data_IF_048043790846
#
_entry.id   IF_048043790846
#
_cell.length_a   1.000
_cell.length_b   1.000
_cell.length_c   1.000
_cell.angle_alpha   90.00
_cell.angle_beta   90.00
_cell.angle_gamma   90.00
#
_symmetry.space_group_name_H-M   'P 1'
#
loop_
_entity.id
_entity.type
_entity.pdbx_description
1 polymer ?
#
# COMPACT_ATOMS: atom_id res chain seq x y z
N UNK A 1 32.42 3.75 61.73
CA UNK A 1 33.55 3.10 60.71
C UNK A 1 33.21 3.04 59.37
N UNK A 2 33.81 3.66 59.08
CA UNK A 2 33.51 3.79 57.43
C UNK A 2 32.97 4.71 56.25
N UNK A 3 34.42 5.95 55.80
CA UNK A 3 34.22 6.53 55.14
C UNK A 3 33.90 6.08 53.41
N UNK A 4 32.94 7.03 52.95
CA UNK A 4 33.00 6.82 51.14
C UNK A 4 32.82 8.41 50.75
N UNK A 5 34.02 9.17 50.32
CA UNK A 5 33.94 10.10 49.70
C UNK A 5 33.70 9.26 47.93
N UNK A 6 32.93 10.58 46.93
CA UNK A 6 33.35 10.43 45.82
C UNK A 6 32.02 10.88 44.69
N UNK A 7 32.42 11.71 43.82
CA UNK A 7 32.07 12.10 42.90
C UNK A 7 30.75 13.36 42.67
N UNK A 8 31.80 14.36 41.99
CA UNK A 8 30.89 15.27 41.59
C UNK A 8 29.96 14.74 40.45
N UNK A 9 28.89 15.95 40.67
CA UNK A 9 28.15 16.13 39.13
C UNK A 9 27.67 17.98 38.92
N UNK A 10 28.69 18.37 38.33
CA UNK A 10 28.55 19.70 37.57
C UNK A 10 28.35 19.43 36.28
N UNK A 11 26.75 19.44 35.87
CA UNK A 11 26.03 19.57 34.62
C UNK A 11 26.38 21.11 34.06
N UNK A 12 26.51 21.23 32.28
CA UNK A 12 26.18 21.89 31.87
C UNK A 12 27.09 22.82 31.71
N UNK A 13 27.67 22.12 30.25
CA UNK A 13 28.01 23.39 29.03
C UNK A 13 28.38 22.47 27.40
N UNK A 14 26.95 22.41 26.76
CA UNK A 14 27.13 21.70 25.65
C UNK A 14 26.59 22.53 25.00
N UNK A 15 27.94 22.91 24.01
CA UNK A 15 27.69 24.35 23.28
C UNK A 15 27.34 23.72 21.94
N UNK A 16 27.25 25.20 21.63
CA UNK A 16 26.16 24.75 20.16
C UNK A 16 26.55 24.68 18.71
N UNK A 17 26.06 23.94 18.29
CA UNK A 17 26.34 24.01 16.62
C UNK A 17 25.20 23.75 15.33
N UNK A 18 25.20 24.89 15.29
CA UNK A 18 23.95 25.00 14.09
C UNK A 18 24.50 24.20 12.87
N UNK A 19 23.77 22.96 12.71
CA UNK A 19 23.89 22.21 11.72
C UNK A 19 22.63 22.05 10.88
N UNK A 20 22.61 22.85 10.20
CA UNK A 20 21.59 22.92 9.19
C UNK A 20 21.12 22.09 8.32
N UNK A 21 19.30 22.63 8.88
CA UNK A 21 18.21 21.03 8.90
C UNK A 21 18.17 21.37 6.91
N UNK A 22 19.24 20.05 6.31
CA UNK A 22 19.01 19.66 5.01
C UNK A 22 17.18 19.59 4.65
N UNK A 23 16.54 20.49 4.20
CA UNK A 23 15.03 20.35 4.15
C UNK A 23 15.58 19.23 2.77
N UNK A 24 15.40 17.73 2.83
CA UNK A 24 14.90 16.72 1.58
C UNK A 24 13.74 17.33 1.36
N UNK A 25 13.72 18.18 0.17
CA UNK A 25 12.29 18.51 -0.34
C UNK A 25 12.05 16.97 -0.96
N UNK A 26 10.86 16.87 -0.47
CA UNK A 26 10.17 15.52 -0.70
C UNK A 26 9.54 16.25 -2.04
N UNK A 27 9.96 16.02 -3.53
CA UNK A 27 9.31 15.84 -4.66
C UNK A 27 8.50 15.09 -4.65
N UNK A 28 6.90 15.41 -4.26
CA UNK A 28 5.80 14.84 -4.72
C UNK A 28 5.60 14.62 -5.56
N UNK A 29 6.41 13.91 -6.42
CA UNK A 29 5.73 13.68 -7.94
C UNK A 29 4.71 12.97 -7.44
N UNK A 30 3.25 13.97 -8.62
CA UNK A 30 2.13 13.71 -8.70
C UNK A 30 1.90 12.92 -9.83
N UNK A 31 2.68 11.43 -9.68
CA UNK A 31 2.45 10.48 -10.43
C UNK A 31 0.87 10.00 -10.82
N UNK A 32 0.46 10.70 -11.45
CA UNK A 32 -1.27 10.43 -12.18
C UNK A 32 -1.12 8.60 -12.29
N UNK A 33 -2.17 8.84 -11.02
CA UNK A 33 -2.48 7.38 -10.75
C UNK A 33 -3.46 6.96 -12.20
N UNK A 34 -2.59 6.14 -12.44
CA UNK A 34 -2.65 5.06 -14.18
C UNK A 34 -4.33 5.07 -14.18
N UNK A 35 -4.96 4.71 -15.56
CA UNK A 35 -6.29 4.01 -15.41
C UNK A 35 -6.63 3.04 -15.01
N UNK A 36 -5.67 2.03 -15.72
CA UNK A 36 -5.49 0.56 -14.89
C UNK A 36 -3.93 0.24 -14.16
N UNK A 37 -3.86 -0.67 -13.59
CA UNK A 37 -2.63 -1.34 -12.87
C UNK A 37 -1.39 -1.44 -14.52
N UNK A 38 -0.41 -1.12 -14.39
CA UNK A 38 0.93 -0.85 -14.85
C UNK A 38 1.24 -2.53 -14.66
N UNK A 39 1.71 -2.50 -16.03
CA UNK A 39 2.36 -4.35 -16.20
C UNK A 39 3.66 -4.29 -16.15
N UNK A 40 4.43 -3.86 -14.74
CA UNK A 40 5.52 -3.11 -14.42
C UNK A 40 6.01 -3.74 -12.91
N UNK A 41 5.40 -4.64 -12.23
CA UNK A 41 5.34 -4.68 -11.37
C UNK A 41 5.05 -6.96 -10.92
N UNK A 42 5.98 -7.83 -11.44
CA UNK A 42 5.58 -9.06 -11.46
C UNK A 42 5.34 -9.63 -10.55
N UNK A 43 4.36 -10.30 -9.76
CA UNK A 43 3.83 -11.22 -8.96
C UNK A 43 3.35 -10.31 -8.51
N UNK A 44 3.03 -8.87 -8.19
CA UNK A 44 2.10 -8.44 -7.81
C UNK A 44 0.85 -8.92 -7.23
N UNK A 45 -0.29 -8.27 -6.32
CA UNK A 45 -1.56 -8.88 -5.93
C UNK A 45 -1.98 -7.63 -6.27
N UNK A 46 -3.61 -8.19 -6.21
CA UNK A 46 -4.36 -6.83 -6.30
C UNK A 46 -5.30 -6.75 -4.58
N UNK A 47 -5.73 -5.79 -3.97
CA UNK A 47 -6.29 -5.27 -3.46
C UNK A 47 -7.73 -4.06 -3.61
N UNK A 48 -8.50 -4.07 -3.24
CA UNK A 48 -9.62 -3.55 -3.57
C UNK A 48 -10.07 -2.66 -2.63
N UNK A 49 -10.25 -1.80 -2.25
CA UNK A 49 -10.94 -0.52 -1.58
C UNK A 49 -12.28 0.06 -1.64
N UNK A 50 -13.19 -0.33 -1.36
CA UNK A 50 -14.46 0.55 -1.79
C UNK A 50 -14.72 1.96 -0.64
N UNK A 51 -15.23 2.81 -1.44
CA UNK A 51 -14.91 3.83 -0.61
C UNK A 51 -16.94 4.33 -1.11
N UNK A 52 -17.37 3.60 -1.74
CA UNK A 52 -18.37 4.04 -2.90
C UNK A 52 -19.88 4.03 -1.64
N UNK A 53 -19.91 4.27 -0.13
CA UNK A 53 -20.46 3.84 0.26
C UNK A 53 -21.74 2.56 0.69
N UNK A 54 -21.52 1.61 -0.16
CA UNK A 54 -22.47 0.80 -0.68
C UNK A 54 -21.56 -0.66 -0.88
N UNK A 55 -22.27 -1.61 -1.21
CA UNK A 55 -21.25 -2.90 -1.23
C UNK A 55 -21.26 -3.49 -2.80
N UNK A 56 -20.38 -3.33 -3.28
CA UNK A 56 -20.02 -3.50 -4.89
C UNK A 56 -19.77 -4.85 -5.18
N UNK A 57 -19.75 -5.27 -6.13
CA UNK A 57 -19.10 -6.49 -6.50
C UNK A 57 -17.73 -6.36 -7.97
N UNK A 58 -16.69 -6.95 -7.59
CA UNK A 58 -15.85 -6.86 -8.56
C UNK A 58 -15.18 -7.84 -9.45
N UNK A 59 -15.69 -8.38 -10.53
CA UNK A 59 -14.76 -9.75 -11.28
C UNK A 59 -13.70 -9.10 -11.92
N UNK A 60 -13.02 -10.25 -12.20
CA UNK A 60 -11.61 -10.35 -12.70
C UNK A 60 -11.36 -10.48 -14.41
N UNK A 61 -11.18 -9.42 -14.82
CA UNK A 61 -10.80 -10.09 -16.59
C UNK A 61 -9.68 -10.09 -16.66
N UNK A 62 -8.79 -9.46 -15.98
CA UNK A 62 -6.80 -10.24 -16.43
C UNK A 62 -6.30 -9.67 -14.95
N UNK A 63 -5.70 -10.88 -14.59
CA UNK A 63 -4.39 -12.22 -15.41
C UNK A 63 -6.04 -12.97 -15.68
N UNK A 64 -5.79 -13.32 -16.85
CA UNK A 64 -6.50 -14.83 -17.48
C UNK A 64 -6.29 -15.73 -16.42
N UNK A 65 -7.64 -16.71 -16.26
CA UNK A 65 -7.81 -17.67 -15.50
C UNK A 65 -7.93 -17.84 -13.81
N UNK A 66 -8.11 -16.37 -13.51
CA UNK A 66 -9.05 -16.39 -12.19
C UNK A 66 -10.41 -15.39 -12.78
N UNK A 67 -11.64 -16.53 -12.45
CA UNK A 67 -12.92 -16.41 -12.73
C UNK A 67 -13.99 -16.46 -11.36
N UNK A 68 -13.83 -15.20 -11.11
CA UNK A 68 -14.14 -15.07 -9.83
C UNK A 68 -15.14 -13.75 -9.78
N UNK A 69 -16.30 -13.75 -9.05
CA UNK A 69 -16.81 -12.53 -8.68
C UNK A 69 -16.47 -12.17 -7.09
N UNK A 70 -15.78 -11.01 -6.37
CA UNK A 70 -15.76 -10.62 -5.08
C UNK A 70 -17.04 -9.71 -4.55
N UNK A 71 -17.12 -9.98 -3.80
CA UNK A 71 -18.24 -9.06 -2.64
C UNK A 71 -17.11 -8.23 -1.45
N UNK A 72 -17.07 -6.48 -2.21
CA UNK A 72 -16.72 -6.24 -1.68
C UNK A 72 -17.28 -4.86 -0.52
N UNK A 73 -17.21 -5.12 0.73
CA UNK A 73 -18.23 -4.58 1.47
C UNK A 73 -17.64 -3.12 1.80
N UNK A 74 -18.38 -1.82 2.26
CA UNK A 74 -18.21 -0.02 2.08
C UNK A 74 -17.22 -0.33 2.95
N UNK A 75 -16.64 0.73 2.90
CA UNK A 75 -14.94 0.98 3.73
C UNK A 75 -14.28 0.00 3.93
N UNK A 76 -13.91 -1.52 3.51
CA UNK A 76 -13.34 -2.41 3.52
C UNK A 76 -12.08 -2.35 2.45
N UNK A 77 -11.13 -2.92 2.96
CA UNK A 77 -9.76 -3.07 2.05
C UNK A 77 -9.30 -4.88 1.93
N UNK A 78 -10.00 -5.13 0.95
CA UNK A 78 -10.16 -6.48 0.66
C UNK A 78 -9.24 -6.79 -0.38
N UNK A 79 -8.06 -7.85 0.27
CA UNK A 79 -7.29 -8.67 -1.04
C UNK A 79 -7.72 -9.73 -1.61
N UNK A 80 -8.25 -9.59 -3.25
CA UNK A 80 -8.38 -10.90 -3.81
C UNK A 80 -8.06 -12.16 -3.41
N UNK A 81 -9.04 -13.11 -3.11
CA UNK A 81 -8.28 -14.13 -2.87
C UNK A 81 -9.25 -15.38 -3.93
N UNK A 82 -8.23 -16.57 -4.63
CA UNK A 82 -9.04 -17.03 -5.51
C UNK A 82 -8.76 -18.34 -5.34
N UNK A 83 -9.45 -19.48 -4.75
CA UNK A 83 -9.28 -20.62 -4.21
C UNK A 83 -8.17 -20.37 -2.46
N UNK A 84 -8.76 -19.53 -2.11
CA UNK A 84 -7.83 -19.16 -0.91
C UNK A 84 -6.70 -18.87 -1.37
N UNK A 85 -5.78 -18.33 -2.46
CA UNK A 85 -4.70 -18.20 -2.67
C UNK A 85 -4.66 -16.41 -2.99
N UNK A 86 -4.07 -14.84 -2.77
CA UNK A 86 -3.99 -14.05 -3.51
C UNK A 86 -3.75 -14.14 -4.31
N UNK A 87 -4.59 -13.59 -5.48
CA UNK A 87 -5.36 -13.18 -7.09
C UNK A 87 -3.36 -12.47 -7.48
N UNK A 88 -2.90 -12.99 -7.80
CA UNK A 88 -1.15 -12.01 -8.52
C UNK A 88 -1.38 -12.18 -10.28
N UNK A 89 -0.72 -11.45 -10.49
CA UNK A 89 -0.64 -11.43 -12.22
C UNK A 89 0.96 -11.37 -11.83
N UNK A 90 0.93 -12.14 -13.15
CA UNK A 90 2.50 -12.64 -13.75
C UNK A 90 3.44 -11.40 -14.43
N UNK A 91 3.07 -10.32 -14.95
CA UNK A 91 3.32 -8.85 -15.20
C UNK A 91 2.84 -8.00 -14.38
N UNK A 92 2.27 -7.85 -13.53
CA UNK A 92 1.88 -6.69 -12.83
C UNK A 92 0.39 -5.76 -12.99
N UNK A 93 0.22 -6.53 -14.18
CA UNK A 93 -1.31 -5.64 -14.69
C UNK A 93 -2.51 -6.39 -14.15
N UNK A 94 -3.45 -5.49 -13.81
CA UNK A 94 -4.82 -6.12 -13.54
C UNK A 94 -5.78 -4.97 -14.13
N UNK A 95 -6.64 -6.10 -14.58
CA UNK A 95 -7.77 -5.59 -15.10
C UNK A 95 -8.92 -5.97 -14.78
N UNK A 96 -10.14 -5.13 -13.96
CA UNK A 96 -11.40 -5.96 -13.65
C UNK A 96 -12.68 -4.79 -13.95
N UNK A 97 -13.66 -5.55 -13.85
CA UNK A 97 -14.79 -5.44 -13.99
C UNK A 97 -15.97 -4.65 -12.84
N UNK A 98 -16.36 -4.01 -12.78
CA UNK A 98 -16.78 -3.63 -11.32
C UNK A 98 -18.79 -2.61 -12.47
N UNK A 99 -19.28 -1.99 -11.40
CA UNK A 99 -20.49 -1.05 -11.58
C UNK A 99 -19.73 0.32 -12.14
N UNK A 100 -20.22 0.31 -13.80
CA UNK A 100 -20.39 1.11 -14.63
C UNK A 100 -20.10 2.76 -14.47
N UNK A 101 -20.75 3.28 -12.56
CA UNK A 101 -20.85 4.02 -12.51
C UNK A 101 -19.55 4.92 -11.46
N UNK A 102 -18.89 3.57 -10.76
CA UNK A 102 -17.64 3.98 -10.66
C UNK A 102 -16.46 4.26 -10.87
N UNK A 103 -15.47 5.05 -10.18
CA UNK A 103 -14.09 5.57 -10.14
C UNK A 103 -12.86 4.67 -9.93
N UNK A 104 -11.91 4.37 -10.50
CA UNK A 104 -10.82 3.63 -10.37
C UNK A 104 -10.06 4.52 -9.86
N UNK A 105 -9.32 4.58 -8.64
CA UNK A 105 -7.68 5.08 -8.35
C UNK A 105 -6.97 3.86 -8.64
N UNK A 106 -5.62 3.70 -9.02
CA UNK A 106 -5.08 2.64 -8.78
C UNK A 106 -3.52 2.93 -8.52
N UNK A 107 -3.20 2.34 -7.40
CA UNK A 107 -1.84 2.58 -6.76
C UNK A 107 -1.21 1.60 -6.11
N UNK A 108 -0.08 1.48 -6.37
CA UNK A 108 1.03 0.60 -6.10
C UNK A 108 1.62 0.87 -5.12
N UNK A 109 0.99 -0.32 -3.93
CA UNK A 109 1.94 -0.40 -2.58
C UNK A 109 3.30 -1.67 -2.59
N UNK A 110 4.28 -0.84 -2.51
CA UNK A 110 5.83 -2.16 -2.54
C UNK A 110 5.41 -2.96 -1.06
N UNK A 111 4.45 -2.56 -0.07
CA UNK A 111 5.00 -3.42 1.09
C UNK A 111 3.59 -4.21 1.09
N UNK A 112 2.68 -3.69 0.64
CA UNK A 112 1.53 -4.52 0.83
C UNK A 112 1.23 -5.86 0.25
N UNK A 113 0.43 -7.01 1.52
CA UNK A 113 0.28 -8.45 1.15
C UNK A 113 2.07 -9.05 1.26
N UNK A 114 3.22 -8.47 1.37
CA UNK A 114 4.26 -9.05 0.82
C UNK A 114 4.19 -10.48 1.70
N UNK A 115 3.79 -10.46 3.30
CA UNK A 115 3.23 -11.70 3.74
C UNK A 115 2.55 -12.75 3.29
N UNK A 116 2.27 -12.34 2.27
CA UNK A 116 1.24 -13.63 1.52
C UNK A 116 1.83 -14.48 0.35
N UNK A 117 3.14 -13.68 0.09
CA UNK A 117 4.07 -13.85 -1.26
C UNK A 117 3.73 -13.18 -2.22
N UNK A 118 3.37 -11.72 -1.96
CA UNK A 118 3.21 -11.28 -2.79
C UNK A 118 4.43 -10.38 -3.20
N UNK A 119 4.71 -10.00 -4.38
CA UNK A 119 5.54 -9.27 -4.84
C UNK A 119 4.97 -7.47 -4.96
N UNK A 120 4.68 -6.71 -4.03
CA UNK A 120 3.81 -5.77 -3.12
C UNK A 120 2.05 -6.08 -3.70
N UNK A 121 1.54 -4.89 -4.10
CA UNK A 121 0.20 -5.12 -4.30
C UNK A 121 -0.27 -3.72 -5.07
N UNK A 122 -0.59 -3.84 -6.05
CA UNK A 122 -1.74 -2.59 -6.50
C UNK A 122 -3.30 -2.40 -5.94
N UNK A 123 -3.22 -1.03 -5.24
CA UNK A 123 -4.54 -1.04 -4.22
C UNK A 123 -5.35 0.03 -5.55
N UNK A 124 -6.78 -0.46 -5.79
CA UNK A 124 -7.77 -0.12 -6.13
C UNK A 124 -9.08 0.44 -5.44
N UNK A 125 -8.94 1.77 -5.34
CA UNK A 125 -9.72 2.53 -4.71
C UNK A 125 -11.22 2.71 -5.43
N UNK A 126 -12.30 1.89 -5.13
CA UNK A 126 -13.51 2.30 -5.70
C UNK A 126 -14.07 3.64 -5.34
N UNK A 127 -14.72 4.49 -5.87
CA UNK A 127 -15.51 5.75 -5.48
C UNK A 127 -16.60 5.88 -6.49
#
# INVERSE_FOLDING_TARGET
MWNVSGGGRKVAAIIGVPVAAVAVGAVAIAVAAPAQAQANHPGACIVVQNHTGRTTTVSMNYPAGYNGDWTIYPNDLSLLLYNGDPVKSPTGAFNIQRDSDLQAVWNYDPGRARNRGCNGSWVVTLN
#
